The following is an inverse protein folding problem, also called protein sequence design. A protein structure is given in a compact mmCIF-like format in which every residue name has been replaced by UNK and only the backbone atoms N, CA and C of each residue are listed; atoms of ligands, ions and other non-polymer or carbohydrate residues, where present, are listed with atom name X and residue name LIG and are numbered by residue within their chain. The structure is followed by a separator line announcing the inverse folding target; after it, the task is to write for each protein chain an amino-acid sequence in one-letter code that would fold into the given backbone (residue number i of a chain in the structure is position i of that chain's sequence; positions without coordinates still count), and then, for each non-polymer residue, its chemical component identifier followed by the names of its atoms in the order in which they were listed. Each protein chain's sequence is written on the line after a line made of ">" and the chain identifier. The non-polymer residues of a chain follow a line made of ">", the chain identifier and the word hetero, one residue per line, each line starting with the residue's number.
data_IF_287747039511
#
_entry.id   IF_287747039511
#
_cell.length_a   1.000
_cell.length_b   1.000
_cell.length_c   1.000
_cell.angle_alpha   90.00
_cell.angle_beta   90.00
_cell.angle_gamma   90.00
#
_symmetry.space_group_name_H-M   'P 1'
#
loop_
_entity.id
_entity.type
_entity.pdbx_description
1 polymer ?
#
# COMPACT_ATOMS: atom_id res chain seq x y z
N UNK A 1 -3.82 13.36 1.38
CA UNK A 1 -3.69 13.19 0.19
C UNK A 1 -3.01 11.72 -0.21
N UNK A 2 -1.54 11.32 0.72
CA UNK A 2 -0.97 10.43 0.37
C UNK A 2 -1.62 8.83 0.62
N UNK A 3 -3.47 8.93 0.84
CA UNK A 3 -3.86 8.11 1.52
C UNK A 3 -4.28 7.62 0.13
N UNK A 4 -4.76 8.40 -0.82
CA UNK A 4 -5.28 8.19 -1.96
C UNK A 4 -4.09 7.82 -3.12
N UNK A 5 -3.07 7.74 -2.61
CA UNK A 5 -1.73 7.06 -3.30
C UNK A 5 -1.71 5.62 -3.48
N UNK A 6 -2.64 5.15 -2.08
CA UNK A 6 -2.34 3.59 -1.94
C UNK A 6 -3.57 2.82 -3.11
N UNK A 7 -4.34 3.82 -3.56
CA UNK A 7 -5.60 2.94 -4.63
C UNK A 7 -4.73 2.44 -6.00
N UNK A 8 -4.15 3.45 -6.45
CA UNK A 8 -3.04 2.41 -7.70
C UNK A 8 -2.57 1.29 -7.70
N UNK A 9 -1.39 1.83 -6.39
CA UNK A 9 -0.85 0.63 -5.96
C UNK A 9 -1.18 -0.76 -5.76
N UNK A 10 -2.49 -0.68 -4.37
CA UNK A 10 -3.60 -1.92 -4.07
C UNK A 10 -3.92 -2.21 -5.61
N UNK A 11 -4.36 -1.96 -6.78
CA UNK A 11 -4.84 -1.90 -7.82
C UNK A 11 -3.41 -2.66 -8.83
N UNK A 12 -2.64 -2.26 -8.72
CA UNK A 12 -1.39 -2.62 -9.06
C UNK A 12 -0.74 -4.21 -8.46
N UNK A 13 -0.96 -4.68 -7.25
CA UNK A 13 -0.90 -5.84 -6.76
C UNK A 13 -2.26 -6.94 -6.99
N UNK A 14 -2.80 -6.31 -6.76
CA UNK A 14 -4.26 -7.40 -7.39
C UNK A 14 -4.13 -7.44 -8.95
N UNK A 15 -3.44 -6.88 -9.59
CA UNK A 15 -3.76 -6.94 -11.18
C UNK A 15 -3.36 -8.68 -11.30
N UNK A 16 -2.64 -9.24 -10.59
CA UNK A 16 -2.41 -10.64 -11.01
C UNK A 16 -3.74 -11.96 -10.82
N UNK A 17 -4.54 -11.23 -10.29
CA UNK A 17 -5.55 -11.90 -10.08
C UNK A 17 -6.60 -12.10 -10.75
N UNK A 18 -6.69 -10.57 -11.95
CA UNK A 18 -7.52 -10.59 -12.65
C UNK A 18 -6.94 -10.98 -13.97
N UNK A 19 -5.52 -11.27 -13.86
CA UNK A 19 -4.88 -11.94 -15.14
C UNK A 19 -4.97 -13.15 -15.10
N UNK A 20 -5.30 -13.99 -13.30
CA UNK A 20 -5.32 -15.48 -13.03
C UNK A 20 -7.11 -15.74 -13.89
N UNK A 21 -7.85 -15.05 -13.17
CA UNK A 21 -9.39 -14.91 -13.87
C UNK A 21 -9.57 -15.27 -15.49
N UNK A 22 -8.71 -14.45 -16.40
CA UNK A 22 -8.19 -14.36 -17.74
C UNK A 22 -7.97 -15.83 -18.15
N UNK A 23 -7.26 -16.26 -17.35
CA UNK A 23 -6.10 -17.91 -17.74
C UNK A 23 -4.96 -17.34 -18.64
N UNK A 24 -4.54 -15.50 -18.48
CA UNK A 24 -3.22 -15.66 -18.74
C UNK A 24 -2.35 -16.14 -18.33
N UNK A 25 -2.16 -16.45 -16.78
CA UNK A 25 -1.00 -17.05 -16.04
C UNK A 25 -0.53 -18.69 -16.87
N UNK A 26 -1.77 -19.30 -17.42
CA UNK A 26 -1.44 -20.62 -18.06
C UNK A 26 -0.40 -20.17 -18.65
N UNK A 27 -1.17 -19.60 -19.95
CA UNK A 27 -0.03 -19.30 -21.15
C UNK A 27 1.85 -18.95 -20.13
N UNK A 28 2.12 -18.22 -19.54
CA UNK A 28 2.75 -17.31 -19.16
C UNK A 28 3.83 -18.77 -18.39
N UNK A 29 3.13 -19.67 -17.25
CA UNK A 29 3.64 -20.97 -16.84
C UNK A 29 3.90 -22.15 -17.72
N UNK A 30 3.45 -21.86 -19.06
CA UNK A 30 3.61 -22.71 -20.04
C UNK A 30 5.04 -22.76 -20.55
N UNK A 31 5.80 -21.03 -20.00
CA UNK A 31 7.29 -21.38 -19.94
C UNK A 31 7.57 -21.22 -18.67
N UNK A 32 9.28 -21.78 -18.30
CA UNK A 32 9.86 -22.24 -17.20
C UNK A 32 9.89 -20.65 -16.59
N UNK A 33 8.62 -19.66 -15.93
CA UNK A 33 8.89 -18.50 -15.29
C UNK A 33 8.16 -18.63 -13.79
N UNK A 34 9.44 -19.03 -13.02
CA UNK A 34 8.72 -18.95 -11.88
C UNK A 34 7.77 -18.08 -11.06
N UNK A 35 6.67 -18.47 -10.40
CA UNK A 35 5.64 -18.01 -9.55
C UNK A 35 6.12 -16.56 -8.94
N UNK A 36 7.38 -16.58 -8.32
CA UNK A 36 7.43 -15.85 -7.17
C UNK A 36 8.37 -14.71 -8.24
N UNK A 37 8.95 -14.80 -9.14
CA UNK A 37 9.59 -13.91 -10.03
C UNK A 37 8.43 -12.96 -10.92
N UNK A 38 7.14 -13.72 -11.52
CA UNK A 38 5.89 -13.22 -11.78
C UNK A 38 5.14 -12.23 -10.72
N UNK A 39 5.18 -12.74 -9.69
CA UNK A 39 4.63 -11.90 -8.66
C UNK A 39 5.73 -10.68 -8.31
N UNK A 40 6.84 -10.97 -8.52
CA UNK A 40 7.90 -9.61 -7.51
C UNK A 40 7.75 -8.83 -9.20
N UNK A 41 7.91 -9.22 -10.23
CA UNK A 41 7.90 -7.61 -11.42
C UNK A 41 6.50 -6.84 -10.68
N UNK A 42 5.25 -7.07 -10.19
CA UNK A 42 4.11 -6.36 -9.29
C UNK A 42 4.73 -5.95 -8.63
N UNK A 43 5.30 -6.53 -7.57
CA UNK A 43 5.70 -5.80 -6.15
C UNK A 43 6.73 -4.57 -6.85
N UNK A 44 7.76 -5.04 -7.81
CA UNK A 44 8.06 -4.00 -8.01
C UNK A 44 8.18 -2.45 -8.59
N UNK A 45 7.34 -2.49 -9.47
CA UNK A 45 6.27 -1.74 -10.26
C UNK A 45 5.58 -1.33 -9.10
N UNK A 46 5.08 -2.06 -7.93
CA UNK A 46 3.75 -1.34 -6.81
C UNK A 46 4.99 -0.51 -6.20
N UNK A 47 6.12 -0.88 -5.83
CA UNK A 47 7.56 0.41 -5.02
C UNK A 47 7.52 1.56 -5.76
N UNK A 48 8.01 1.18 -6.99
CA UNK A 48 8.24 2.17 -7.87
C UNK A 48 6.81 3.40 -8.13
N UNK A 49 5.55 3.08 -8.61
CA UNK A 49 4.88 3.59 -7.85
C UNK A 49 4.50 4.45 -7.19
N UNK A 50 4.40 3.74 -5.81
CA UNK A 50 4.05 4.72 -4.85
C UNK A 50 5.39 5.31 -4.70
N UNK A 51 6.36 5.73 -5.06
CA UNK A 51 7.75 6.55 -4.77
C UNK A 51 7.28 7.64 -5.92
N UNK A 52 7.01 7.00 -7.38
CA UNK A 52 6.52 8.11 -8.25
C UNK A 52 5.34 8.94 -7.71
N UNK A 53 4.47 8.37 -7.26
CA UNK A 53 3.15 8.96 -7.27
C UNK A 53 3.28 10.29 -5.81
N UNK A 54 4.11 9.69 -4.53
CA UNK A 54 4.37 10.47 -3.56
C UNK A 54 5.42 11.50 -4.12
N UNK A 55 6.24 11.58 -5.00
CA UNK A 55 6.87 12.24 -5.11
C UNK A 55 6.31 13.26 -6.18
N UNK A 56 4.90 12.85 -7.23
CA UNK A 56 4.34 13.90 -8.04
C UNK A 56 3.45 14.77 -7.16
N UNK A 57 2.97 14.17 -6.48
CA UNK A 57 1.68 14.53 -5.45
C UNK A 57 2.57 16.21 -4.80
N UNK A 58 3.79 15.41 -3.71
CA UNK A 58 4.99 16.21 -3.23
C UNK A 58 4.96 17.70 -4.38
N UNK A 59 5.17 17.58 -5.51
CA UNK A 59 5.96 18.76 -6.61
C UNK A 59 4.02 19.19 -7.01
N UNK A 60 3.54 18.55 -7.08
CA UNK A 60 2.16 19.21 -7.09
C UNK A 60 1.75 20.25 -6.11
N UNK A 61 1.48 19.60 -4.86
CA UNK A 61 1.97 20.91 -3.72
C UNK A 61 2.18 21.95 -3.47
N UNK A 62 3.61 21.57 -3.91
CA UNK A 62 4.64 23.09 -3.76
C UNK A 62 4.68 23.97 -4.73
N UNK A 63 3.84 23.23 -5.90
CA UNK A 63 3.50 24.37 -7.28
C UNK A 63 1.88 24.85 -7.02
N UNK A 64 1.34 24.20 -6.17
CA UNK A 64 -0.19 24.90 -5.68
C UNK A 64 0.54 25.74 -4.80
N UNK A 65 1.08 25.75 -4.03
CA UNK A 65 1.34 26.82 -2.81
C UNK A 65 2.03 27.93 -3.52
N UNK A 66 2.28 28.03 -4.46
CA UNK A 66 2.84 29.77 -4.88
C UNK A 66 4.14 29.82 -4.39
N UNK A 67 5.06 28.82 -4.22
CA UNK A 67 6.21 29.23 -3.75
C UNK A 67 6.43 28.85 -1.70
N UNK A 68 5.38 28.87 -1.20
CA UNK A 68 5.73 28.51 0.26
C UNK A 68 5.89 27.71 0.96
N UNK A 69 5.97 26.47 0.21
CA UNK A 69 6.82 25.43 0.95
C UNK A 69 7.70 24.91 0.15
N UNK A 70 8.54 24.51 0.82
CA UNK A 70 10.09 23.99 0.37
C UNK A 70 9.31 22.33 -0.11
N UNK A 71 10.37 22.33 -1.38
CA UNK A 71 9.80 20.75 -1.59
C UNK A 71 10.71 19.53 -0.75
N UNK A 72 11.72 19.90 -0.31
CA UNK A 72 12.36 18.97 0.77
C UNK A 72 11.18 18.80 1.80
N UNK A 73 10.43 19.91 2.87
CA UNK A 73 9.82 19.37 3.25
C UNK A 73 8.33 18.51 2.97
N UNK A 74 8.41 18.94 2.09
CA UNK A 74 6.87 18.54 1.42
C UNK A 74 6.98 17.18 1.11
N UNK A 75 8.38 16.85 0.92
CA UNK A 75 9.05 15.28 0.01
C UNK A 75 9.25 14.13 1.57
N UNK A 76 9.53 14.69 2.34
CA UNK A 76 9.81 14.41 3.35
C UNK A 76 8.26 13.71 4.35
N UNK A 77 7.38 14.78 4.24
CA UNK A 77 6.18 13.98 4.75
C UNK A 77 5.51 12.81 3.71
N UNK A 78 5.99 13.35 2.51
CA UNK A 78 5.16 12.18 1.81
C UNK A 78 5.86 11.24 1.83
N UNK A 79 7.23 11.13 1.77
CA UNK A 79 7.75 9.61 2.18
C UNK A 79 7.52 9.04 3.27
N UNK A 80 7.20 9.93 4.34
CA UNK A 80 6.48 9.11 5.68
C UNK A 80 5.35 8.65 5.12
N UNK A 81 4.65 8.52 4.56
CA UNK A 81 3.14 7.23 4.21
C UNK A 81 3.61 6.31 3.63
N UNK A 82 4.80 6.02 3.11
CA UNK A 82 5.08 4.85 2.25
C UNK A 82 5.32 3.67 3.11
N UNK A 83 5.33 3.59 4.13
CA UNK A 83 5.16 2.31 4.92
C UNK A 83 3.61 1.92 5.09
N UNK A 84 2.80 3.14 5.21
CA UNK A 84 1.29 2.92 5.86
C UNK A 84 0.67 2.42 4.42
N UNK A 85 1.06 2.80 3.45
CA UNK A 85 0.66 2.47 1.81
C UNK A 85 1.28 0.89 1.20
N UNK A 86 2.29 0.64 1.75
CA UNK A 86 2.89 -0.80 1.98
C UNK A 86 2.56 -1.45 2.29
N UNK A 87 1.82 -1.40 3.60
CA UNK A 87 1.02 -2.39 4.52
C UNK A 87 -0.20 -2.45 3.69
N UNK A 88 -1.04 -1.69 3.19
CA UNK A 88 -2.25 -1.98 3.02
C UNK A 88 -2.24 -2.97 1.28
N UNK A 89 -0.46 -2.77 0.80
CA UNK A 89 -0.33 -3.54 -0.36
C UNK A 89 -0.24 -4.66 -0.01
N UNK A 90 0.29 -5.13 0.99
CA UNK A 90 1.05 -5.97 1.87
C UNK A 90 -0.35 -7.29 2.04
N UNK A 91 -1.10 -6.74 2.64
CA UNK A 91 -2.45 -7.05 2.76
C UNK A 91 -3.18 -7.37 1.75
N UNK A 92 -3.26 -6.22 0.97
CA UNK A 92 -3.54 -7.05 -0.51
C UNK A 92 -2.86 -8.62 -1.01
N UNK A 93 -1.85 -8.67 -0.99
CA UNK A 93 -0.69 -10.02 -1.65
C UNK A 93 -0.98 -10.58 -0.66
N UNK A 94 -1.34 -10.70 0.62
CA UNK A 94 -1.75 -11.66 1.54
C UNK A 94 -3.03 -12.33 0.84
N UNK A 95 -4.02 -11.35 0.85
CA UNK A 95 -5.39 -11.48 0.10
C UNK A 95 -5.40 -12.75 -1.25
N UNK A 96 -4.50 -12.18 -2.46
CA UNK A 96 -4.55 -12.39 -3.53
C UNK A 96 -3.59 -14.00 -2.70
N UNK A 97 -2.47 -14.04 -2.20
CA UNK A 97 -1.61 -15.71 -1.91
C UNK A 97 -3.14 -16.54 -1.40
N UNK A 98 -3.66 -16.12 0.33
CA UNK A 98 -4.55 -16.98 0.62
C UNK A 98 -6.00 -16.83 0.43
N UNK A 99 -6.92 -16.31 -0.07
CA UNK A 99 -8.11 -15.81 -0.35
C UNK A 99 -8.53 -14.72 -1.61
N UNK A 100 -7.85 -15.75 -2.75
CA UNK A 100 -8.29 -14.69 -3.79
C UNK A 100 -9.68 -14.14 -3.85
N UNK A 101 -10.67 -15.07 -3.77
CA UNK A 101 -12.18 -14.42 -4.25
C UNK A 101 -12.21 -13.54 -3.11
N UNK A 102 -11.73 -13.04 -2.13
CA UNK A 102 -11.43 -11.80 -1.31
C UNK A 102 -10.78 -10.97 -1.00
N UNK A 103 -10.45 -10.69 -2.34
CA UNK A 103 -9.59 -9.48 -2.42
C UNK A 103 -10.01 -8.18 -2.18
N UNK A 104 -11.27 -8.06 -2.86
CA UNK A 104 -12.43 -7.35 -2.31
C UNK A 104 -11.91 -6.81 -0.94
N UNK A 105 -12.05 -7.40 0.26
CA UNK A 105 -11.70 -7.05 1.33
C UNK A 105 -10.62 -5.67 1.52
N UNK A 106 -9.63 -5.68 1.19
CA UNK A 106 -9.08 -4.93 0.95
C UNK A 106 -9.24 -3.13 0.96
N UNK A 107 -10.38 -3.21 0.15
CA UNK A 107 -11.29 -1.77 -0.05
C UNK A 107 -11.81 -1.66 1.15
N UNK A 108 -12.62 -2.83 2.11
CA UNK A 108 -13.31 -2.57 2.99
C UNK A 108 -12.37 -1.93 4.30
N UNK A 109 -10.63 -2.87 4.07
CA UNK A 109 -9.83 -2.20 4.97
C UNK A 109 -9.23 -0.27 4.50
N UNK A 110 -9.04 -0.24 3.36
CA UNK A 110 -9.35 0.87 3.16
C UNK A 110 -10.05 1.70 2.93
N UNK A 111 -11.39 1.68 2.81
CA UNK A 111 -12.66 2.51 3.49
C UNK A 111 -12.46 2.62 5.17
N UNK A 112 -12.64 2.20 5.77
CA UNK A 112 -12.38 2.13 7.18
C UNK A 112 -11.44 2.92 7.54
N UNK A 113 -10.69 2.96 6.78
CA UNK A 113 -9.07 4.02 7.31
C UNK A 113 -9.34 5.20 6.75
N UNK A 114 -10.18 5.41 5.20
CA UNK A 114 -10.44 6.50 5.11
C UNK A 114 -11.37 7.69 6.28
N UNK A 115 -12.42 6.62 6.62
CA UNK A 115 -13.55 6.87 7.59
C UNK A 115 -12.87 7.52 8.53
N UNK A 116 -11.60 6.71 8.99
CA UNK A 116 -11.34 6.95 10.40
C UNK A 116 -10.37 8.28 10.09
N UNK A 117 -9.80 8.47 9.61
CA UNK A 117 -8.67 9.16 9.22
C UNK A 117 -9.18 10.21 9.00
N UNK A 118 -10.16 10.42 8.08
CA UNK A 118 -11.03 11.68 7.88
C UNK A 118 -12.04 12.78 8.90
N UNK A 119 -13.02 11.42 9.12
CA UNK A 119 -14.12 11.79 9.67
C UNK A 119 -13.69 11.46 11.17
N UNK A 120 -13.11 10.72 11.95
CA UNK A 120 -12.71 10.00 13.00
C UNK A 120 -13.05 11.24 14.20
N UNK A 121 -12.14 12.62 13.62
CA UNK A 121 -12.23 13.27 14.65
C UNK A 121 -13.71 13.86 14.91
N UNK A 122 -14.58 14.37 13.94
CA UNK A 122 -15.86 14.69 14.29
C UNK A 122 -16.60 13.48 14.83
N UNK A 123 -16.20 12.19 14.28
CA UNK A 123 -17.48 11.16 14.93
C UNK A 123 -16.95 10.90 16.36
N UNK A 124 -15.54 11.44 16.92
CA UNK A 124 -15.36 11.16 18.15
C UNK A 124 -14.69 9.75 18.14
N UNK A 125 -13.98 9.10 17.27
CA UNK A 125 -13.67 7.82 17.23
C UNK A 125 -12.67 7.53 18.22
N UNK A 126 -12.76 6.45 19.36
CA UNK A 126 -11.57 6.10 19.95
C UNK A 126 -10.09 5.89 19.56
N UNK A 127 -9.00 6.26 20.12
CA UNK A 127 -7.74 6.51 19.82
C UNK A 127 -7.58 4.92 19.19
N UNK A 128 -7.63 3.58 19.86
CA UNK A 128 -7.54 2.61 19.53
C UNK A 128 -7.73 2.65 18.22
N UNK A 129 -8.92 2.85 17.79
CA UNK A 129 -9.20 2.46 16.28
C UNK A 129 -9.05 3.41 15.34
N UNK A 130 -7.93 4.79 15.67
CA UNK A 130 -7.05 5.26 14.87
C UNK A 130 -5.76 4.21 14.38
N UNK A 131 -5.42 3.90 15.73
CA UNK A 131 -4.05 3.41 16.17
C UNK A 131 -4.10 2.06 15.28
N UNK A 132 -5.23 0.94 14.65
CA UNK A 132 -5.46 0.02 14.48
C UNK A 132 -5.55 0.59 12.82
N UNK A 133 -5.58 1.45 12.08
CA UNK A 133 -5.02 1.89 10.34
C UNK A 133 -3.84 1.61 10.30
N UNK A 134 -3.10 1.26 9.23
CA UNK A 134 -2.00 1.66 8.77
C UNK A 134 -1.41 3.26 8.99
N UNK A 135 -2.56 4.33 8.54
CA UNK A 135 -2.07 5.67 8.58
C UNK A 135 -1.79 6.40 9.78
N UNK A 136 -2.57 5.32 10.96
CA UNK A 136 -2.42 6.22 12.18
C UNK A 136 -1.53 6.14 12.83
N UNK A 137 -0.68 5.49 12.59
CA UNK A 137 0.94 5.58 13.08
C UNK A 137 1.90 5.97 12.65
N UNK A 138 1.59 6.33 11.35
CA UNK A 138 1.97 7.24 10.96
C UNK A 138 2.62 8.63 11.38
N UNK A 139 4.09 9.19 11.83
CA UNK A 139 4.20 10.62 13.02
C UNK A 139 3.38 11.96 11.90
N UNK A 140 2.45 12.59 12.54
CA UNK A 140 2.08 13.91 11.97
C UNK A 140 3.13 15.04 11.97
N UNK A 141 3.75 14.89 11.07
CA UNK A 141 4.25 16.27 10.41
C UNK A 141 3.84 17.23 9.90
N UNK A 142 4.49 18.56 10.23
CA UNK A 142 5.38 18.90 11.07
C UNK A 142 5.03 18.89 12.56
N UNK A 143 3.95 19.12 13.16
CA UNK A 143 3.41 18.77 14.70
C UNK A 143 3.64 17.76 15.55
N UNK A 144 4.34 16.44 15.19
CA UNK A 144 4.97 15.52 15.89
C UNK A 144 6.63 15.65 15.37
N UNK A 145 7.38 15.35 16.22
CA UNK A 145 8.35 15.05 15.88
C UNK A 145 8.79 13.80 14.98
N UNK A 146 10.04 13.86 14.21
CA UNK A 146 10.19 12.92 13.46
C UNK A 146 10.31 11.28 14.16
N UNK A 147 9.70 10.62 14.06
CA UNK A 147 9.90 9.08 15.02
C UNK A 147 10.27 8.08 13.94
N UNK A 148 11.43 7.43 13.87
CA UNK A 148 11.65 6.34 13.03
C UNK A 148 10.54 4.86 13.16
N UNK A 149 10.41 4.91 14.62
CA UNK A 149 9.91 3.40 14.90
C UNK A 149 8.58 2.90 14.52
N UNK A 150 7.78 3.87 14.65
CA UNK A 150 6.77 3.21 13.89
C UNK A 150 6.97 2.70 12.22
N UNK A 151 7.49 3.63 11.41
CA UNK A 151 7.97 3.70 9.95
C UNK A 151 8.49 1.99 9.86
N UNK A 152 9.53 1.72 10.72
CA UNK A 152 10.21 0.57 10.93
C UNK A 152 8.84 -0.18 11.31
N UNK A 153 8.19 -0.30 11.95
CA UNK A 153 7.46 -1.21 12.54
C UNK A 153 6.58 -1.89 11.44
N UNK A 154 6.14 -0.71 10.86
CA UNK A 154 4.98 -0.72 9.25
C UNK A 154 5.40 -1.58 8.48
N UNK A 155 6.82 -1.16 8.24
CA UNK A 155 7.66 -1.71 6.70
C UNK A 155 8.05 -2.99 7.45
N UNK A 156 8.15 -3.97 8.60
CA UNK A 156 8.39 -5.12 8.90
C UNK A 156 6.80 -5.65 8.89
N UNK A 157 5.53 -5.14 9.11
CA UNK A 157 4.44 -5.96 8.76
C UNK A 157 3.98 -5.53 7.28
N UNK A 158 4.74 -4.90 7.17
CA UNK A 158 4.34 -4.77 5.05
C UNK A 158 4.88 -6.03 4.67
N UNK A 159 6.38 -5.68 4.92
CA UNK A 159 7.26 -7.23 4.31
C UNK A 159 6.79 -8.52 4.61
N UNK A 160 6.30 -8.67 5.82
CA UNK A 160 5.54 -10.34 6.56
C UNK A 160 4.58 -10.34 5.83
N UNK A 161 3.38 -9.17 5.56
CA UNK A 161 1.98 -9.58 4.56
C UNK A 161 2.36 -9.86 3.18
N UNK A 162 3.33 -8.82 2.33
CA UNK A 162 3.95 -9.84 1.40
C UNK A 162 4.60 -10.91 1.20
N UNK A 163 5.44 -11.21 1.93
CA UNK A 163 6.41 -12.40 2.29
C UNK A 163 5.27 -13.46 1.93
N UNK A 164 4.67 -13.54 2.93
CA UNK A 164 3.34 -14.78 3.36
C UNK A 164 2.67 -15.04 2.01
N UNK A 165 2.28 -14.03 1.61
CA UNK A 165 0.84 -13.92 0.10
C UNK A 165 2.05 -14.14 -0.99
N UNK A 166 3.08 -14.24 -1.15
CA UNK A 166 3.75 -14.10 -2.29
C UNK A 166 3.86 -16.18 -2.38
N UNK A 167 4.53 -16.17 -0.87
CA UNK A 167 5.28 -18.27 -0.22
C UNK A 167 3.55 -18.30 -1.15
N UNK A 168 2.48 -18.02 -0.03
CA UNK A 168 1.46 -18.98 -0.33
C UNK A 168 0.85 -18.91 -1.95
N UNK A 169 1.05 -18.12 -2.52
CA UNK A 169 1.07 -17.81 -4.11
C UNK A 169 1.89 -18.70 -4.87
N UNK A 170 2.85 -19.28 -4.64
CA UNK A 170 3.71 -19.90 -5.17
C UNK A 170 3.18 -21.77 -4.99
N UNK A 171 2.65 -21.74 -3.81
CA UNK A 171 2.18 -22.92 -3.29
C UNK A 171 0.65 -23.30 -4.25
N UNK A 172 0.25 -22.46 -4.15
CA UNK A 172 -1.75 -22.53 -4.30
C UNK A 172 -1.78 -23.13 -6.05
N UNK A 173 -2.26 -24.03 -6.43
CA UNK A 173 -2.71 -24.31 -7.56
C UNK A 173 -2.88 -23.42 -9.10
N UNK A 174 -2.86 -23.31 -9.93
CA UNK A 174 -3.16 -22.16 -10.61
C UNK A 174 -3.52 -22.66 -12.22
N UNK A 175 -5.17 -23.08 -11.86
CA UNK A 175 -5.90 -23.25 -13.19
C UNK A 175 -6.80 -22.24 -13.63
#
# INVERSE_FOLDING_TARGET
>A
MSMVASVPIVLTVIKIHGEEKRGRLEQIFARSVPRVKLYGSFLIVAIIESVAIEFLLSVGLVGASGGELALGSVLKVGLCYLPAIWAIAGLAILLVGFLPKMTALVWAVFGYTFIVMYFGRIMDVPEWAVKITPFGNIPQLPVQEFTLMPLIGLTLIAVALAALGVLRFKERDIG
#
